data_IF_072999499447
#
_entry.id   IF_072999499447
#
_cell.length_a   1.000
_cell.length_b   1.000
_cell.length_c   1.000
_cell.angle_alpha   90.00
_cell.angle_beta   90.00
_cell.angle_gamma   90.00
#
_symmetry.space_group_name_H-M   'P 1'
#
loop_
_entity.id
_entity.type
_entity.pdbx_description
1 polymer ?
#
# COMPACT_ATOMS: atom_id res chain seq x y z
N UNK A 1 -22.73 -20.19 11.19
CA UNK A 1 -22.86 -18.65 10.93
C UNK A 1 -21.91 -18.47 8.81
N UNK A 2 -22.41 -17.87 7.99
CA UNK A 2 -22.21 -17.89 6.88
C UNK A 2 -20.97 -17.04 6.62
N UNK A 3 -19.87 -17.73 6.35
CA UNK A 3 -18.81 -16.54 6.52
C UNK A 3 -19.08 -15.84 4.97
N UNK A 4 -19.40 -14.19 5.03
CA UNK A 4 -19.18 -13.65 4.42
C UNK A 4 -17.76 -13.05 3.60
N UNK A 5 -17.29 -13.82 2.56
CA UNK A 5 -15.90 -12.87 2.79
C UNK A 5 -16.23 -11.38 2.49
N UNK A 6 -15.20 -10.73 3.50
CA UNK A 6 -14.98 -9.27 3.67
C UNK A 6 -14.44 -8.47 2.45
N UNK A 7 -15.08 -7.76 2.28
CA UNK A 7 -14.72 -7.22 0.80
C UNK A 7 -13.11 -6.34 1.47
N UNK A 8 -12.22 -6.08 0.36
CA UNK A 8 -10.58 -6.14 0.55
C UNK A 8 -10.72 -4.68 1.80
N UNK A 9 -11.34 -3.52 1.17
CA UNK A 9 -11.32 -2.46 1.73
C UNK A 9 -12.03 -2.51 3.41
N UNK A 10 -12.74 -3.77 3.58
CA UNK A 10 -13.36 -3.32 4.82
C UNK A 10 -11.89 -3.75 6.23
N UNK A 11 -11.28 -4.73 5.19
CA UNK A 11 -10.47 -5.53 6.04
C UNK A 11 -9.12 -4.74 6.35
N UNK A 12 -8.82 -3.44 5.03
CA UNK A 12 -8.07 -2.90 5.39
C UNK A 12 -8.68 -1.68 6.66
N UNK A 13 -9.96 -1.08 6.42
CA UNK A 13 -10.37 -0.70 7.55
C UNK A 13 -10.32 -1.00 9.00
N UNK A 14 -10.90 -2.22 8.83
CA UNK A 14 -10.55 -3.16 10.40
C UNK A 14 -9.12 -3.27 10.71
N UNK A 15 -8.14 -3.56 9.96
CA UNK A 15 -6.97 -3.69 10.21
C UNK A 15 -5.90 -2.45 10.64
N UNK A 16 -6.57 -1.12 9.78
CA UNK A 16 -6.07 0.12 10.53
C UNK A 16 -6.28 0.27 11.86
N UNK A 17 -7.56 0.30 11.87
CA UNK A 17 -8.18 0.31 13.32
C UNK A 17 -7.37 -0.83 14.97
N UNK A 18 -6.90 -1.70 14.26
CA UNK A 18 -6.24 -2.85 15.09
C UNK A 18 -4.99 -1.81 15.55
N UNK A 19 -4.24 -1.69 14.16
CA UNK A 19 -2.73 -1.08 14.20
C UNK A 19 -2.77 0.18 15.36
N UNK A 20 -4.22 0.55 15.58
CA UNK A 20 -4.02 1.67 16.89
C UNK A 20 -4.33 3.15 15.94
N UNK A 21 -4.93 2.93 14.93
CA UNK A 21 -5.49 4.40 14.41
C UNK A 21 -6.90 4.66 14.54
N UNK A 22 -7.01 5.94 15.16
CA UNK A 22 -8.19 6.18 15.79
C UNK A 22 -8.59 7.03 15.21
N UNK A 23 -8.20 8.23 14.32
CA UNK A 23 -8.83 8.89 13.54
C UNK A 23 -9.56 8.75 12.41
N UNK A 24 -10.92 9.39 12.03
CA UNK A 24 -11.32 8.84 11.24
C UNK A 24 -10.86 9.14 9.60
N UNK A 25 -10.20 10.45 9.74
CA UNK A 25 -9.79 10.73 8.73
C UNK A 25 -8.38 9.97 8.35
N UNK A 26 -7.96 9.72 9.42
CA UNK A 26 -6.60 8.57 8.91
C UNK A 26 -6.54 7.15 8.39
N UNK A 27 -8.01 6.69 9.24
CA UNK A 27 -8.71 5.60 8.76
C UNK A 27 -9.09 5.79 7.13
N UNK A 28 -9.18 6.62 6.54
CA UNK A 28 -10.08 7.05 5.22
C UNK A 28 -8.84 6.98 4.50
N UNK A 29 -7.83 8.23 5.03
CA UNK A 29 -6.64 7.91 3.91
C UNK A 29 -5.77 6.68 3.98
N UNK A 30 -5.78 5.83 5.37
CA UNK A 30 -5.05 4.48 4.96
C UNK A 30 -6.16 3.34 4.08
N UNK A 31 -7.22 3.33 4.30
CA UNK A 31 -8.04 2.50 3.14
C UNK A 31 -8.23 3.03 1.87
N UNK A 32 -7.86 4.55 1.57
CA UNK A 32 -8.18 5.14 0.23
C UNK A 32 -9.25 5.17 -0.43
N UNK A 33 -10.28 5.54 0.25
CA UNK A 33 -11.74 5.91 0.39
C UNK A 33 -12.32 7.01 0.95
N UNK A 34 -13.41 7.12 0.53
CA UNK A 34 -14.37 8.42 0.88
C UNK A 34 -15.17 8.46 2.40
N UNK A 35 -15.46 9.69 3.21
CA UNK A 35 -16.39 9.67 4.21
C UNK A 35 -17.67 9.14 4.38
N UNK A 36 -18.20 8.57 3.18
CA UNK A 36 -19.63 8.07 2.97
C UNK A 36 -19.07 6.63 3.42
N UNK A 37 -18.12 6.06 2.46
CA UNK A 37 -18.10 4.68 2.32
C UNK A 37 -17.16 4.01 3.68
N UNK A 38 -16.27 4.73 4.19
CA UNK A 38 -15.81 4.92 5.48
C UNK A 38 -17.06 4.96 6.90
N UNK A 39 -18.09 5.61 6.67
CA UNK A 39 -19.28 5.55 7.21
C UNK A 39 -20.22 3.66 7.41
N UNK A 40 -20.27 3.45 5.70
CA UNK A 40 -21.08 2.52 5.85
C UNK A 40 -20.18 1.18 6.32
N UNK A 41 -18.86 1.30 5.94
CA UNK A 41 -17.90 0.25 6.50
C UNK A 41 -17.55 0.20 7.81
N UNK A 42 -18.05 1.27 8.75
CA UNK A 42 -17.98 1.48 10.38
C UNK A 42 -19.15 0.78 10.92
N UNK A 43 -20.33 1.25 10.23
CA UNK A 43 -21.40 0.37 10.50
C UNK A 43 -21.36 -0.80 10.31
N UNK A 44 -20.96 -1.47 8.96
CA UNK A 44 -20.78 -3.32 8.70
C UNK A 44 -19.68 -3.72 10.34
N UNK A 45 -18.80 -3.37 10.29
CA UNK A 45 -17.99 -4.02 11.65
C UNK A 45 -18.73 -3.80 12.66
N UNK A 46 -19.47 -2.73 13.20
CA UNK A 46 -20.05 -2.38 14.39
C UNK A 46 -20.96 -3.73 14.79
N UNK A 47 -22.41 -3.62 13.51
CA UNK A 47 -23.31 -4.83 13.02
C UNK A 47 -22.61 -6.22 13.53
N UNK A 48 -21.27 -6.48 12.96
CA UNK A 48 -20.79 -7.64 13.15
C UNK A 48 -19.57 -8.13 14.53
N UNK A 49 -19.72 -7.14 15.24
CA UNK A 49 -19.06 -6.34 16.83
C UNK A 49 -17.85 -6.71 16.32
N UNK A 50 -17.01 -6.38 15.21
CA UNK A 50 -15.65 -6.25 15.04
C UNK A 50 -14.80 -4.63 15.63
N UNK A 51 -15.52 -3.80 15.74
CA UNK A 51 -15.45 -2.88 16.48
C UNK A 51 -16.71 -2.51 17.26
N UNK A 52 -16.46 -1.48 18.40
CA UNK A 52 -17.69 -0.32 18.57
C UNK A 52 -16.91 1.10 18.43
N UNK A 53 -17.79 1.47 18.49
CA UNK A 53 -17.99 2.67 17.96
C UNK A 53 -18.56 3.61 19.43
N UNK A 54 -17.51 4.80 19.90
CA UNK A 54 -18.45 5.73 21.09
C UNK A 54 -18.59 6.90 20.60
N UNK A 55 -19.21 7.64 20.99
CA UNK A 55 -19.50 9.38 20.46
C UNK A 55 -19.16 9.70 22.06
N UNK A 56 -18.10 10.62 22.09
CA UNK A 56 -17.81 11.47 23.58
C UNK A 56 -18.21 12.94 23.36
N UNK A 57 -18.49 13.08 24.63
CA UNK A 57 -17.97 14.74 24.45
C UNK A 57 -16.69 15.21 24.89
N UNK A 58 -15.86 15.70 23.88
CA UNK A 58 -14.55 16.27 24.08
C UNK A 58 -14.31 17.47 24.33
N UNK A 59 -12.42 18.33 23.92
CA UNK A 59 -12.80 19.40 24.83
C UNK A 59 -13.16 20.67 23.26
N UNK A 60 -13.75 20.21 22.45
CA UNK A 60 -14.02 21.12 21.04
C UNK A 60 -15.30 20.75 20.65
N UNK A 61 -16.29 19.72 21.17
CA UNK A 61 -16.76 19.24 20.53
C UNK A 61 -17.45 17.78 21.03
N UNK A 62 -18.21 16.68 19.96
CA UNK A 62 -18.17 15.37 19.71
C UNK A 62 -17.01 14.59 19.18
N UNK A 63 -16.29 13.67 19.86
CA UNK A 63 -15.37 13.12 19.77
C UNK A 63 -15.74 11.77 19.54
N UNK A 64 -15.69 11.31 18.27
CA UNK A 64 -15.75 9.36 18.03
C UNK A 64 -14.29 8.58 18.41
N UNK A 65 -14.58 7.70 19.00
CA UNK A 65 -13.88 6.75 19.70
C UNK A 65 -14.29 5.36 19.13
N UNK A 66 -13.30 5.05 18.39
CA UNK A 66 -13.51 3.50 17.62
C UNK A 66 -12.89 2.69 18.21
N UNK A 67 -12.83 1.40 18.71
CA UNK A 67 -11.95 0.33 19.36
C UNK A 67 -12.42 -0.90 18.98
N UNK A 68 -11.04 -1.23 18.24
CA UNK A 68 -11.47 -2.83 17.86
C UNK A 68 -11.96 -3.83 19.15
N UNK A 69 -12.83 -5.22 18.95
CA UNK A 69 -13.10 -5.56 19.52
C UNK A 69 -11.92 -7.03 20.00
N UNK A 70 -11.99 -7.93 20.74
CA UNK A 70 -11.19 -9.35 20.78
C UNK A 70 -11.60 -10.33 18.99
N UNK A 71 -13.01 -10.17 18.82
CA UNK A 71 -13.34 -11.12 17.75
C UNK A 71 -13.06 -10.40 16.84
N UNK A 72 -13.04 -8.43 16.09
CA UNK A 72 -12.05 -8.00 15.68
C UNK A 72 -10.91 -8.15 15.31
N UNK A 73 -9.92 -8.57 16.10
CA UNK A 73 -8.67 -8.94 16.33
C UNK A 73 -8.31 -10.27 15.90
N UNK A 74 -9.25 -10.69 16.21
CA UNK A 74 -8.81 -12.34 16.18
C UNK A 74 -9.37 -12.01 14.39
N UNK A 75 -10.37 -11.85 13.52
CA UNK A 75 -10.78 -12.02 12.28
C UNK A 75 -9.94 -11.44 11.39
N UNK A 76 -9.07 -10.27 11.85
CA UNK A 76 -7.94 -9.66 11.07
C UNK A 76 -6.55 -10.80 10.79
N UNK A 77 -6.40 -11.61 12.28
CA UNK A 77 -5.32 -12.54 11.99
C UNK A 77 -5.87 -13.86 11.22
N UNK A 78 -7.08 -14.25 11.49
CA UNK A 78 -7.15 -15.23 10.21
C UNK A 78 -7.22 -14.64 8.88
N UNK A 79 -7.25 -13.25 8.56
CA UNK A 79 -6.95 -12.97 6.99
C UNK A 79 -5.89 -12.54 6.89
N UNK A 80 -4.92 -12.14 7.92
CA UNK A 80 -3.25 -12.21 7.57
C UNK A 80 -2.76 -13.51 7.32
N UNK A 81 -3.55 -14.44 7.63
CA UNK A 81 -2.57 -15.82 7.91
C UNK A 81 -3.39 -16.48 6.58
N UNK A 82 -4.53 -16.33 6.09
CA UNK A 82 -5.19 -16.59 4.44
C UNK A 82 -4.05 -15.95 3.28
N UNK A 83 -4.22 -14.54 3.65
CA UNK A 83 -3.48 -13.78 2.78
C UNK A 83 -2.13 -13.95 2.30
N UNK A 84 -1.48 -14.57 3.75
CA UNK A 84 -0.44 -14.74 3.14
C UNK A 84 0.03 -16.68 2.86
N UNK A 85 -0.79 -17.37 2.91
CA UNK A 85 -0.76 -18.79 2.28
C UNK A 85 -1.03 -18.29 0.65
N UNK A 86 -1.38 -17.24 0.62
CA UNK A 86 -2.05 -16.86 -1.07
C UNK A 86 -0.68 -16.35 -1.41
N UNK A 87 -0.21 -15.67 -0.76
CA UNK A 87 1.21 -15.22 -1.52
C UNK A 87 2.11 -16.16 -1.29
N UNK A 88 2.52 -17.11 -0.72
CA UNK A 88 2.56 -18.17 -0.58
C UNK A 88 2.80 -19.27 -1.84
N UNK A 89 1.80 -19.16 -2.22
CA UNK A 89 1.17 -20.14 -3.30
C UNK A 89 1.41 -18.95 -4.74
N UNK A 90 1.75 -18.12 -4.75
CA UNK A 90 2.01 -16.98 -5.70
C UNK A 90 3.36 -17.12 -6.12
N UNK A 91 3.75 -17.42 -4.88
CA UNK A 91 5.51 -17.32 -4.97
C UNK A 91 6.46 -18.64 -5.10
N UNK A 92 5.56 -19.31 -4.82
CA UNK A 92 5.84 -21.01 -5.78
C UNK A 92 5.79 -21.20 -7.34
N UNK A 93 4.03 -20.93 -7.38
CA UNK A 93 4.35 -20.61 -8.92
C UNK A 93 4.87 -19.50 -9.99
N UNK A 94 5.67 -18.37 -9.32
CA UNK A 94 6.72 -17.45 -9.41
C UNK A 94 7.65 -18.63 -9.62
N UNK A 95 8.08 -19.74 -9.27
CA UNK A 95 9.61 -20.14 -9.24
C UNK A 95 9.93 -21.10 -10.24
N UNK A 96 8.50 -21.59 -10.49
CA UNK A 96 7.88 -22.39 -11.91
C UNK A 96 8.53 -21.66 -13.07
N UNK A 97 8.44 -20.67 -12.72
CA UNK A 97 8.85 -20.16 -14.25
C UNK A 97 7.70 -20.09 -15.34
N UNK A 98 6.38 -20.64 -15.03
CA UNK A 98 4.81 -20.89 -15.48
C UNK A 98 4.16 -19.19 -15.51
N UNK A 99 4.74 -18.61 -16.69
CA UNK A 99 4.38 -17.01 -16.95
C UNK A 99 2.31 -17.12 -16.96
N UNK A 100 1.95 -18.33 -17.68
CA UNK A 100 0.52 -18.60 -17.77
C UNK A 100 -0.12 -18.64 -16.87
N UNK A 101 -0.07 -19.70 -15.62
CA UNK A 101 -0.46 -19.69 -14.93
C UNK A 101 -0.27 -19.14 -13.27
N UNK A 102 0.75 -18.36 -13.62
CA UNK A 102 0.99 -17.06 -12.71
C UNK A 102 0.03 -15.71 -12.85
N UNK A 103 -0.26 -15.36 -14.22
CA UNK A 103 -0.88 -14.50 -14.69
C UNK A 103 -2.29 -14.55 -14.20
N UNK A 104 -2.58 -16.11 -14.70
CA UNK A 104 -4.12 -16.20 -14.25
C UNK A 104 -4.29 -16.21 -12.54
N UNK A 105 -3.06 -17.18 -11.58
CA UNK A 105 -3.41 -17.11 -10.12
C UNK A 105 -3.57 -15.59 -9.69
N UNK A 106 -3.05 -14.80 -10.28
CA UNK A 106 -2.92 -13.11 -9.96
C UNK A 106 -3.97 -12.68 -10.49
N UNK A 107 -4.85 -12.62 -11.43
CA UNK A 107 -5.93 -12.47 -12.02
C UNK A 107 -7.26 -12.69 -11.00
N UNK A 108 -7.40 -14.21 -10.10
CA UNK A 108 -8.20 -14.68 -9.43
C UNK A 108 -8.28 -13.87 -8.39
N UNK A 109 -6.75 -13.97 -7.99
CA UNK A 109 -6.68 -13.04 -6.64
C UNK A 109 -6.37 -11.62 -6.88
N UNK A 110 -7.24 -10.86 -7.68
CA UNK A 110 -6.23 -9.60 -8.08
C UNK A 110 -6.92 -8.46 -7.27
N UNK A 111 -7.76 -8.64 -6.11
CA UNK A 111 -9.21 -8.00 -5.30
C UNK A 111 -7.83 -8.25 -3.86
N UNK A 112 -6.97 -8.96 -3.63
CA UNK A 112 -6.66 -9.43 -2.45
C UNK A 112 -4.86 -8.76 -2.32
N UNK A 113 -4.63 -7.98 -3.71
CA UNK A 113 -3.29 -8.00 -3.73
C UNK A 113 -2.82 -5.90 -3.00
N UNK A 114 -4.01 -5.50 -2.71
CA UNK A 114 -4.25 -4.27 -1.89
C UNK A 114 -4.09 -4.17 -0.67
N UNK A 115 -4.49 -5.64 0.05
CA UNK A 115 -4.86 -5.54 1.14
C UNK A 115 -3.82 -6.76 1.39
N UNK A 116 -3.08 -7.57 1.18
CA UNK A 116 -1.35 -7.80 1.19
C UNK A 116 -0.81 -6.55 1.44
N UNK A 117 -0.64 -6.07 0.38
CA UNK A 117 0.52 -4.82 0.31
C UNK A 117 -0.28 -3.93 1.67
N UNK A 118 -1.24 -3.61 1.77
CA UNK A 118 -1.74 -2.87 3.13
C UNK A 118 -0.86 -3.84 4.99
N UNK A 119 -0.69 -4.71 4.37
CA UNK A 119 -0.22 -5.53 5.72
C UNK A 119 1.22 -6.25 5.97
N UNK A 120 1.68 -5.24 4.38
CA UNK A 120 2.84 -5.47 4.32
C UNK A 120 3.53 -7.67 4.14
N UNK A 121 2.40 -7.95 3.54
CA UNK A 121 2.56 -9.43 3.30
C UNK A 121 3.41 -10.10 2.37
N UNK A 122 3.64 -9.06 0.99
CA UNK A 122 4.04 -8.85 -0.23
C UNK A 122 5.08 -8.60 0.08
N UNK A 123 6.68 -9.03 -0.39
CA UNK A 123 7.53 -8.77 -0.93
C UNK A 123 7.69 -8.15 -2.46
N UNK A 124 7.85 -6.35 -2.08
CA UNK A 124 7.72 -5.82 -3.28
C UNK A 124 8.95 -5.94 -3.94
N UNK A 125 9.66 -7.06 -4.18
CA UNK A 125 11.00 -7.10 -4.98
C UNK A 125 11.15 -8.29 -5.96
N UNK A 126 9.84 -9.15 -5.15
CA UNK A 126 9.49 -10.18 -5.78
C UNK A 126 8.21 -10.07 -7.04
N UNK A 127 7.15 -9.21 -6.06
CA UNK A 127 6.16 -8.52 -6.96
C UNK A 127 6.81 -7.92 -8.38
N UNK A 128 7.76 -6.78 -8.24
CA UNK A 128 8.20 -6.34 -9.41
C UNK A 128 8.73 -7.31 -10.77
N UNK A 129 9.32 -8.37 -9.72
CA UNK A 129 10.22 -9.40 -10.99
C UNK A 129 9.03 -10.44 -11.32
N UNK A 130 8.35 -10.71 -10.38
CA UNK A 130 7.06 -11.46 -11.67
C UNK A 130 6.62 -10.41 -12.65
N UNK A 131 6.56 -9.14 -12.46
CA UNK A 131 5.71 -8.32 -13.22
C UNK A 131 6.35 -8.42 -14.79
N UNK A 132 7.56 -8.29 -14.47
CA UNK A 132 9.18 -8.35 -15.79
C UNK A 132 8.96 -9.51 -16.22
N UNK A 133 8.69 -10.63 -15.36
CA UNK A 133 8.79 -11.85 -16.34
C UNK A 133 7.30 -12.00 -16.71
N UNK A 134 5.92 -11.39 -16.69
CA UNK A 134 5.21 -11.72 -17.46
C UNK A 134 4.88 -10.53 -18.52
N UNK A 135 5.65 -9.72 -18.63
CA UNK A 135 6.05 -8.32 -19.32
C UNK A 135 4.53 -7.66 -19.14
N UNK A 136 3.86 -7.18 -17.93
CA UNK A 136 2.84 -6.19 -17.51
C UNK A 136 3.45 -5.21 -17.01
N UNK A 137 2.63 -4.10 -16.17
CA UNK A 137 2.71 -3.08 -15.51
C UNK A 137 2.59 -3.41 -13.90
N UNK A 138 3.42 -2.97 -12.76
CA UNK A 138 2.66 -3.61 -11.35
C UNK A 138 1.23 -2.99 -11.31
N UNK A 139 0.92 -1.36 -11.88
CA UNK A 139 0.31 -0.59 -12.33
C UNK A 139 -1.56 -1.11 -12.80
N UNK A 140 -1.44 -2.44 -13.32
CA UNK A 140 -2.41 -3.29 -14.03
C UNK A 140 -3.20 -3.78 -12.59
N UNK A 141 -2.55 -3.79 -11.60
CA UNK A 141 -2.94 -4.63 -10.51
C UNK A 141 -2.99 -3.96 -8.99
N UNK A 142 -2.49 -2.79 -8.84
CA UNK A 142 -2.03 -2.22 -7.57
C UNK A 142 -2.00 -0.57 -7.93
N UNK A 143 -2.91 -0.15 -7.15
CA UNK A 143 -2.98 1.21 -7.65
C UNK A 143 -1.78 2.13 -7.23
N UNK A 144 -1.27 2.93 -8.31
CA UNK A 144 0.15 3.84 -8.08
C UNK A 144 0.31 4.45 -7.13
N UNK A 145 -1.08 5.20 -6.70
CA UNK A 145 -0.55 6.27 -5.24
C UNK A 145 -0.39 5.32 -3.99
N UNK A 146 -0.41 3.98 -4.38
CA UNK A 146 -0.19 2.78 -3.18
C UNK A 146 1.08 2.10 -3.30
N UNK A 147 2.09 2.31 -4.50
CA UNK A 147 3.18 1.84 -4.55
C UNK A 147 4.41 2.62 -4.14
N UNK A 148 5.01 2.14 -2.75
CA UNK A 148 5.82 2.80 -2.33
C UNK A 148 6.86 3.26 -3.36
N UNK A 149 7.39 4.71 -3.38
CA UNK A 149 7.91 5.41 -3.97
C UNK A 149 9.61 4.74 -4.76
N UNK A 150 10.17 3.74 -3.61
CA UNK A 150 11.45 3.12 -3.78
C UNK A 150 11.13 1.47 -4.76
N UNK A 151 9.84 1.52 -4.78
CA UNK A 151 9.32 0.04 -5.22
C UNK A 151 8.80 0.33 -6.67
N UNK A 152 8.19 1.76 -7.18
CA UNK A 152 7.56 1.74 -8.29
C UNK A 152 8.94 1.80 -9.74
N UNK A 153 10.06 1.56 -9.63
CA UNK A 153 11.07 1.28 -10.38
C UNK A 153 11.09 2.55 -11.06
N UNK A 154 11.33 3.61 -10.60
CA UNK A 154 12.35 5.19 -11.66
C UNK A 154 13.74 4.12 -11.76
N UNK A 155 13.71 3.10 -12.89
CA UNK A 155 14.82 2.83 -13.29
C UNK A 155 15.21 4.17 -14.51
N UNK A 156 16.17 4.99 -14.07
CA UNK A 156 16.61 6.35 -14.98
C UNK A 156 16.03 6.80 -15.56
N UNK A 157 15.47 7.79 -15.18
CA UNK A 157 15.31 9.25 -16.11
C UNK A 157 16.24 10.16 -15.79
N UNK A 158 17.39 9.66 -15.87
CA UNK A 158 18.52 11.36 -16.29
C UNK A 158 18.92 11.22 -17.49
N UNK A 159 17.87 11.81 -18.02
CA UNK A 159 17.62 11.97 -19.38
C UNK A 159 18.54 13.31 -19.50
N UNK A 160 19.88 13.29 -20.33
CA UNK A 160 21.03 14.22 -20.64
C UNK A 160 20.52 15.19 -20.25
N UNK A 161 20.81 15.98 -19.77
CA UNK A 161 21.27 17.74 -19.57
C UNK A 161 22.19 18.00 -20.75
N UNK A 162 21.71 18.02 -22.05
CA UNK A 162 22.37 18.76 -23.07
C UNK A 162 22.57 20.72 -22.38
N UNK A 163 23.61 20.71 -22.03
CA UNK A 163 24.02 21.94 -21.08
C UNK A 163 25.08 22.37 -21.42
N UNK A 164 25.67 22.88 -22.49
CA UNK A 164 26.64 23.37 -23.33
C UNK A 164 28.09 23.79 -21.93
N UNK A 165 29.08 23.07 -22.01
CA UNK A 165 30.32 23.68 -21.51
C UNK A 165 31.11 23.40 -23.32
N UNK A 166 31.83 24.91 -23.20
CA UNK A 166 32.32 24.92 -24.17
C UNK A 166 33.66 24.87 -23.47
N UNK A 167 34.49 23.76 -24.31
CA UNK A 167 36.05 24.13 -24.48
C UNK A 167 36.42 25.13 -25.07
N UNK A 168 36.89 25.97 -24.41
CA UNK A 168 37.61 27.36 -24.75
C UNK A 168 38.73 27.05 -23.75
N UNK A 169 40.07 26.49 -24.43
CA UNK A 169 41.93 26.46 -24.32
C UNK A 169 42.18 27.80 -23.78
N UNK A 170 42.78 28.27 -23.03
CA UNK A 170 44.29 29.00 -22.92
C UNK A 170 44.42 30.35 -22.63
N UNK A 171 44.89 31.40 -22.02
CA UNK A 171 46.06 31.64 -21.54
C UNK A 171 45.65 33.18 -20.81
N UNK A 172 47.15 33.32 -19.84
CA UNK A 172 48.07 34.04 -19.50
C UNK A 172 47.36 34.99 -18.34
N UNK A 173 47.92 35.10 -17.06
CA UNK A 173 48.89 35.95 -16.54
C UNK A 173 47.97 37.46 -16.31
N UNK A 174 47.94 37.25 -14.77
CA UNK A 174 48.76 38.43 -14.05
C UNK A 174 48.19 38.51 -12.72
N UNK A 175 49.49 38.60 -11.85
CA UNK A 175 49.11 38.83 -10.15
C UNK A 175 48.63 40.13 -10.12
N UNK A 176 47.62 40.18 -8.90
CA UNK A 176 47.99 41.71 -8.42
C UNK A 176 47.45 41.31 -6.64
N UNK A 177 48.03 41.65 -5.79
CA UNK A 177 48.04 41.68 -4.46
C UNK A 177 47.42 42.89 -3.56
N UNK A 178 47.40 43.12 -2.35
CA UNK A 178 47.38 43.42 -1.62
C UNK A 178 45.64 44.96 -1.36
N UNK A 179 45.08 45.12 -0.58
CA UNK A 179 45.30 44.58 0.86
C UNK A 179 45.13 45.45 1.68
N UNK A 180 44.61 45.26 3.10
CA UNK A 180 44.00 45.73 4.73
C UNK A 180 42.78 45.80 5.06
#
# INVERSE_FOLDING_TARGET
MEYTPEEPKDVIVLGAIKKGIKKFDDIRKAAQIDASELNEILEKLEKRELITVEEKKGLFGKKIEIKITDKGSNEVEARIHELQNKWDQMSLIYKTGDKGKLKQYMDENKSILPTMLFFGIMDMMMFSMMFGMMGMMMTDYVPAESIPSDASGEAGSDSGSDGGTDMGSDSGGFDFDVGF
#
